data_IF_839844057198
#
_entry.id   IF_839844057198
#
_cell.length_a   1.000
_cell.length_b   1.000
_cell.length_c   1.000
_cell.angle_alpha   90.00
_cell.angle_beta   90.00
_cell.angle_gamma   90.00
#
_symmetry.space_group_name_H-M   'P 1'
#
loop_
_entity.id
_entity.type
_entity.pdbx_description
1 polymer ?
#
# COMPACT_ATOMS: atom_id res chain seq x y z
N UNK A 1 -11.74 -13.00 -6.80
CA UNK A 1 -10.54 -13.40 -7.04
C UNK A 1 -9.26 -12.91 -6.46
N UNK A 2 -9.20 -10.98 -6.79
CA UNK A 2 -8.43 -10.50 -6.80
C UNK A 2 -8.38 -10.41 -5.01
N UNK A 3 -9.51 -10.39 -4.32
CA UNK A 3 -9.13 -10.11 -2.88
C UNK A 3 -8.45 -11.17 -2.54
N UNK A 4 -8.85 -12.49 -2.77
CA UNK A 4 -8.14 -13.69 -2.33
C UNK A 4 -6.62 -13.61 -2.19
N UNK A 5 -6.17 -13.02 -3.57
CA UNK A 5 -4.97 -13.07 -3.70
C UNK A 5 -3.98 -12.07 -2.78
N UNK A 6 -4.19 -10.79 -2.96
CA UNK A 6 -4.22 -9.67 -2.28
C UNK A 6 -3.73 -10.22 -0.39
N UNK A 7 -4.93 -11.02 -0.01
CA UNK A 7 -4.92 -11.57 1.40
C UNK A 7 -3.78 -12.29 1.93
N UNK A 8 -3.50 -13.78 0.83
CA UNK A 8 -2.84 -14.62 1.22
C UNK A 8 -1.03 -13.62 0.73
N UNK A 9 -0.91 -12.85 -0.04
CA UNK A 9 0.41 -12.55 0.16
C UNK A 9 0.57 -11.70 1.19
N UNK A 10 -0.41 -10.82 1.67
CA UNK A 10 0.09 -10.02 2.99
C UNK A 10 0.23 -11.16 3.99
N UNK A 11 0.21 -12.30 4.21
CA UNK A 11 0.12 -13.24 5.41
C UNK A 11 1.73 -13.57 5.05
N UNK A 12 2.23 -13.93 3.79
CA UNK A 12 3.69 -14.07 3.70
C UNK A 12 4.40 -13.42 3.94
N UNK A 13 3.95 -12.10 3.57
CA UNK A 13 4.87 -10.78 4.01
C UNK A 13 4.71 -10.25 5.40
N UNK A 14 3.81 -10.82 6.28
CA UNK A 14 3.80 -10.31 7.45
C UNK A 14 4.73 -11.46 8.18
N UNK A 15 4.65 -12.96 7.67
CA UNK A 15 5.40 -13.83 8.23
C UNK A 15 7.22 -13.14 8.35
N UNK A 16 7.34 -12.29 6.89
CA UNK A 16 8.90 -11.96 6.90
C UNK A 16 8.63 -10.75 8.10
N UNK A 17 8.25 -9.94 8.04
CA UNK A 17 8.23 -9.08 9.12
C UNK A 17 8.21 -9.38 10.35
N UNK A 18 7.31 -10.21 10.73
CA UNK A 18 7.52 -11.22 12.29
C UNK A 18 8.58 -11.44 12.29
N UNK A 19 9.29 -12.16 10.89
CA UNK A 19 10.86 -12.96 11.17
C UNK A 19 12.06 -11.81 11.66
N UNK A 20 11.75 -10.77 10.90
CA UNK A 20 12.82 -9.30 10.91
C UNK A 20 12.22 -8.82 12.64
N UNK A 21 11.44 -8.81 12.80
CA UNK A 21 11.00 -8.52 14.45
C UNK A 21 11.61 -9.52 15.54
N UNK A 22 11.15 -10.46 15.51
CA UNK A 22 11.85 -11.60 16.39
C UNK A 22 13.37 -11.56 16.33
N UNK A 23 13.79 -11.64 14.79
CA UNK A 23 15.75 -11.55 14.77
C UNK A 23 16.13 -9.91 15.72
N UNK A 24 15.54 -9.16 15.30
CA UNK A 24 15.75 -7.99 16.52
C UNK A 24 15.75 -7.46 17.91
N UNK A 25 15.32 -8.91 18.72
CA UNK A 25 15.05 -9.07 19.71
C UNK A 25 13.72 -8.66 20.03
N UNK A 26 12.79 -8.07 18.96
CA UNK A 26 11.36 -7.96 19.57
C UNK A 26 10.17 -9.10 19.90
N UNK A 27 9.21 -9.14 19.97
CA UNK A 27 8.42 -10.02 19.59
C UNK A 27 6.71 -9.62 18.84
N UNK A 28 6.79 -10.09 18.09
CA UNK A 28 5.70 -9.61 17.02
C UNK A 28 4.36 -10.45 17.11
N UNK A 29 3.82 -9.56 17.21
CA UNK A 29 1.83 -10.40 17.02
C UNK A 29 1.16 -9.93 15.81
N UNK A 30 0.88 -10.80 15.34
CA UNK A 30 -0.32 -10.23 13.63
C UNK A 30 -1.21 -10.05 13.87
N UNK A 31 -2.09 -9.02 13.79
CA UNK A 31 -3.61 -9.08 13.00
C UNK A 31 -3.67 -8.28 11.79
N UNK A 32 -4.86 -8.69 11.19
CA UNK A 32 -5.56 -8.38 9.83
C UNK A 32 -6.24 -7.48 10.24
N UNK A 33 -6.57 -6.80 9.16
CA UNK A 33 -7.42 -5.04 9.26
C UNK A 33 -8.61 -5.36 7.77
N UNK A 34 -9.11 -4.53 8.02
CA UNK A 34 -10.10 -5.14 6.37
C UNK A 34 -9.00 -4.65 5.17
N UNK A 35 -9.36 -4.96 4.31
CA UNK A 35 -8.56 -4.65 2.61
C UNK A 35 -10.27 -4.09 1.97
N UNK A 36 -9.96 -3.30 0.80
CA UNK A 36 -10.74 -3.14 -0.14
C UNK A 36 -10.22 -2.72 -1.47
N UNK A 37 -10.39 -3.51 -2.30
CA UNK A 37 -9.77 -2.97 -3.82
C UNK A 37 -10.73 -2.59 -4.94
N UNK A 38 -10.28 -1.15 -5.16
CA UNK A 38 -11.38 -0.09 -6.10
C UNK A 38 -11.78 -0.70 -7.38
N UNK A 39 -10.28 -1.55 -7.59
CA UNK A 39 -10.51 -2.35 -9.23
C UNK A 39 -11.85 -2.61 -9.28
N UNK A 40 -11.96 -3.84 -8.02
CA UNK A 40 -12.86 -5.16 -8.05
C UNK A 40 -14.41 -4.19 -7.97
N UNK A 41 -14.34 -3.46 -6.45
CA UNK A 41 -15.79 -2.71 -7.10
C UNK A 41 -15.97 -1.46 -7.95
N UNK A 42 -15.18 -1.45 -8.76
CA UNK A 42 -15.45 0.12 -9.87
C UNK A 42 -16.47 -0.57 -10.65
N UNK A 43 -17.34 0.75 -11.34
CA UNK A 43 -18.45 0.86 -11.52
C UNK A 43 -19.87 -0.11 -11.26
N UNK A 44 -19.56 -0.78 -9.79
CA UNK A 44 -20.76 -0.71 -9.00
C UNK A 44 -21.09 0.04 -7.99
N UNK A 45 -22.24 -0.54 -6.99
CA UNK A 45 -22.65 0.59 -6.07
C UNK A 45 -21.46 0.09 -4.89
N UNK A 46 -21.17 -0.97 -5.18
CA UNK A 46 -19.82 -1.20 -4.08
C UNK A 46 -19.15 -0.12 -4.09
N UNK A 47 -18.66 0.78 -4.72
CA UNK A 47 -17.63 1.90 -5.27
C UNK A 47 -18.20 2.93 -3.69
N UNK A 48 -19.20 2.86 -3.67
CA UNK A 48 -19.36 4.21 -2.56
C UNK A 48 -19.42 4.09 -1.48
N UNK A 49 -18.45 2.65 -0.90
CA UNK A 49 -17.25 2.09 0.41
C UNK A 49 -16.43 2.27 0.37
N UNK A 50 -15.58 2.54 -1.02
CA UNK A 50 -14.43 2.31 -1.23
C UNK A 50 -13.55 3.67 -0.22
N UNK A 51 -14.08 4.76 -0.44
CA UNK A 51 -13.07 6.25 0.66
C UNK A 51 -13.43 5.87 2.10
N UNK A 52 -14.60 5.74 2.39
CA UNK A 52 -14.74 4.86 3.70
C UNK A 52 -14.15 3.93 4.47
N UNK A 53 -13.71 3.12 3.72
CA UNK A 53 -12.50 1.81 4.13
C UNK A 53 -11.58 2.44 4.91
N UNK A 54 -10.76 3.38 4.42
CA UNK A 54 -10.35 4.67 4.62
C UNK A 54 -10.29 4.78 6.29
N UNK A 55 -11.14 5.49 6.90
CA UNK A 55 -10.96 5.98 7.85
C UNK A 55 -11.20 4.19 8.79
N UNK A 56 -12.17 3.49 8.73
CA UNK A 56 -12.33 1.97 9.33
C UNK A 56 -11.02 1.23 9.11
N UNK A 57 -9.98 1.26 8.41
CA UNK A 57 -8.77 0.92 8.37
C UNK A 57 -8.21 1.89 9.93
N UNK A 58 -7.61 2.92 9.56
CA UNK A 58 -7.34 3.42 10.52
C UNK A 58 -7.71 3.64 11.64
N UNK A 59 -8.91 3.76 11.84
CA UNK A 59 -9.42 3.17 13.08
C UNK A 59 -9.62 1.67 13.73
N UNK A 60 -9.16 0.92 13.11
CA UNK A 60 -8.85 -0.46 13.23
C UNK A 60 -7.76 -0.80 14.20
N UNK A 61 -6.89 -0.30 13.42
CA UNK A 61 -5.11 -0.18 13.70
C UNK A 61 -4.77 1.02 14.81
N UNK A 62 -5.37 1.71 14.84
CA UNK A 62 -5.43 2.56 16.09
C UNK A 62 -6.44 1.75 17.96
N UNK A 63 -7.18 1.18 17.31
CA UNK A 63 -7.92 0.89 17.99
C UNK A 63 -7.36 -0.67 18.29
N UNK A 64 -6.83 -1.43 17.64
CA UNK A 64 -6.35 -2.86 18.76
C UNK A 64 -4.71 -2.71 18.91
N UNK A 65 -3.81 -1.37 18.20
CA UNK A 65 -2.55 -1.47 18.50
C UNK A 65 -2.55 -0.98 20.05
N UNK A 66 -3.63 0.40 20.40
CA UNK A 66 -3.65 1.11 21.80
C UNK A 66 -4.55 0.05 22.61
N UNK A 67 -5.43 -0.28 22.41
CA UNK A 67 -5.79 -1.79 23.49
C UNK A 67 -5.06 -3.24 23.84
N UNK A 68 -4.11 -3.28 23.08
CA UNK A 68 -3.19 -4.19 23.15
C UNK A 68 -1.83 -4.01 23.84
N UNK A 69 -1.69 -2.25 24.08
CA UNK A 69 -0.67 -2.07 24.21
C UNK A 69 0.57 -2.30 23.43
N UNK A 70 0.64 -2.43 22.30
CA UNK A 70 1.88 -2.72 21.46
C UNK A 70 3.01 -1.21 21.35
N UNK A 71 4.29 -1.68 21.16
CA UNK A 71 5.01 -0.39 21.38
C UNK A 71 5.33 0.47 20.23
N UNK A 72 5.41 -0.61 19.23
CA UNK A 72 5.54 -0.19 17.52
C UNK A 72 4.91 -0.90 16.86
N UNK A 73 4.53 -0.51 15.63
CA UNK A 73 3.60 -1.10 14.26
C UNK A 73 4.44 -1.18 13.12
N UNK A 74 4.15 -2.62 12.08
CA UNK A 74 4.78 -2.54 11.20
C UNK A 74 3.26 -2.61 10.31
N UNK A 75 3.33 -1.64 9.31
CA UNK A 75 1.77 -1.82 8.67
C UNK A 75 2.53 -2.69 7.21
N UNK A 76 1.77 -3.45 6.76
CA UNK A 76 1.60 -3.65 5.40
C UNK A 76 0.92 -3.42 4.72
N UNK A 77 0.34 -2.45 3.36
CA UNK A 77 -0.70 -2.31 2.83
C UNK A 77 -0.57 -1.94 1.15
N UNK A 78 -1.18 -2.83 0.43
CA UNK A 78 -1.17 -2.76 -0.94
C UNK A 78 -2.06 -1.85 -2.31
N UNK A 79 -2.90 -1.12 -1.45
CA UNK A 79 -4.25 -0.71 -2.29
C UNK A 79 -4.22 0.55 -2.29
N UNK A 80 -5.25 1.36 -2.84
CA UNK A 80 -5.74 2.62 -2.83
C UNK A 80 -6.03 3.30 -1.39
N UNK A 81 -6.80 2.79 -0.76
CA UNK A 81 -7.60 3.17 0.60
C UNK A 81 -6.41 2.66 1.14
N UNK A 82 -5.97 1.79 1.75
CA UNK A 82 -5.97 0.31 2.70
C UNK A 82 -4.30 1.27 2.96
N UNK A 83 -3.62 1.80 1.85
CA UNK A 83 -2.23 2.64 2.14
C UNK A 83 -2.73 3.91 3.24
N UNK A 84 -3.32 4.70 2.24
CA UNK A 84 -3.60 5.99 3.56
C UNK A 84 -4.01 5.41 4.61
N UNK A 85 -4.92 4.87 4.87
CA UNK A 85 -5.70 4.11 6.05
C UNK A 85 -4.58 3.73 6.80
N UNK A 86 -4.04 3.06 6.73
CA UNK A 86 -2.27 2.35 7.36
C UNK A 86 -1.75 3.56 7.81
N UNK A 87 -1.54 4.71 7.77
CA UNK A 87 -0.68 5.82 7.77
C UNK A 87 -1.25 6.33 8.45
N UNK A 88 -2.76 7.12 8.25
CA UNK A 88 -3.26 7.60 9.14
C UNK A 88 -3.77 7.09 10.77
N UNK A 89 -3.33 6.00 10.89
CA UNK A 89 -3.73 4.54 11.76
C UNK A 89 -2.20 5.28 12.47
N UNK A 90 -1.13 4.75 11.69
CA UNK A 90 0.22 5.18 12.04
C UNK A 90 0.18 6.33 13.12
N UNK A 91 -0.21 7.24 12.26
CA UNK A 91 0.21 8.69 12.34
C UNK A 91 -0.80 9.00 13.88
N UNK A 92 -1.60 8.71 13.85
CA UNK A 92 -2.28 9.01 15.21
C UNK A 92 -2.08 8.13 16.34
N UNK A 93 -1.41 6.71 16.28
CA UNK A 93 -0.87 5.88 17.28
C UNK A 93 0.14 7.21 17.98
N UNK A 94 0.69 7.29 16.94
CA UNK A 94 2.25 8.08 17.03
C UNK A 94 3.31 7.50 17.62
N UNK A 95 3.21 6.11 17.72
CA UNK A 95 4.18 5.33 17.98
C UNK A 95 5.26 4.84 16.92
N UNK A 96 6.44 4.37 17.05
CA UNK A 96 7.48 3.76 16.28
C UNK A 96 7.18 2.77 15.44
N UNK A 97 7.38 3.64 13.90
CA UNK A 97 6.27 2.89 13.29
C UNK A 97 6.75 2.71 12.00
N UNK A 98 6.59 1.43 11.06
CA UNK A 98 7.41 1.68 9.33
C UNK A 98 6.03 1.07 8.73
N UNK A 99 5.81 1.47 7.76
CA UNK A 99 5.15 1.28 6.32
C UNK A 99 5.55 0.30 5.09
N UNK A 100 5.16 -0.70 4.82
CA UNK A 100 5.70 -1.57 3.96
C UNK A 100 4.58 -1.57 2.63
N UNK A 101 5.29 -1.27 1.30
CA UNK A 101 4.09 -1.31 0.35
C UNK A 101 3.90 -2.80 0.12
N UNK A 102 2.80 -3.58 -0.17
CA UNK A 102 2.70 -4.89 -0.41
C UNK A 102 3.15 -5.23 -1.58
N UNK A 103 3.77 -4.34 -2.74
CA UNK A 103 4.11 -4.46 -3.75
C UNK A 103 3.50 -4.24 -5.39
N UNK A 104 4.22 -4.30 -5.90
CA UNK A 104 2.88 -3.66 -7.45
C UNK A 104 3.29 -5.69 -8.39
N UNK A 105 1.81 -5.50 -8.98
CA UNK A 105 1.85 -6.85 -9.48
C UNK A 105 2.13 -7.21 -10.73
N UNK A 106 2.78 -8.33 -10.97
CA UNK A 106 3.84 -8.36 -12.36
C UNK A 106 3.05 -8.43 -13.67
N UNK A 107 3.76 -7.37 -14.60
CA UNK A 107 2.79 -7.85 -15.69
C UNK A 107 2.88 -9.18 -16.49
N UNK A 108 1.80 -9.13 -17.32
CA UNK A 108 2.00 -10.84 -18.20
C UNK A 108 2.90 -10.92 -19.12
N UNK A 109 3.07 -11.97 -20.18
CA UNK A 109 3.24 -12.31 -21.52
C UNK A 109 3.55 -10.82 -21.89
N UNK A 110 4.88 -10.65 -22.93
CA UNK A 110 4.52 -9.16 -23.74
C UNK A 110 4.87 -7.92 -22.99
N UNK A 111 4.78 -8.03 -21.38
CA UNK A 111 4.67 -6.83 -20.63
C UNK A 111 3.52 -6.29 -20.72
N UNK A 112 2.35 -7.59 -20.94
CA UNK A 112 0.81 -6.68 -21.04
C UNK A 112 0.42 -6.45 -19.37
N UNK A 113 -0.21 -5.53 -19.16
CA UNK A 113 -0.51 -5.10 -17.95
C UNK A 113 -2.17 -4.42 -18.14
N UNK A 114 -2.45 -3.82 -17.04
CA UNK A 114 -3.76 -2.90 -16.86
C UNK A 114 -4.31 -1.96 -18.01
N UNK A 115 -3.79 -1.58 -18.35
CA UNK A 115 -3.34 -0.07 -19.62
C UNK A 115 -3.85 -1.32 -21.20
N UNK A 116 -2.98 -2.27 -21.05
CA UNK A 116 -3.35 -3.33 -22.09
C UNK A 116 -4.41 -3.91 -22.26
N UNK A 117 -5.19 -4.37 -20.83
CA UNK A 117 -7.07 -4.47 -20.99
C UNK A 117 -7.85 -3.35 -21.66
N UNK A 118 -7.64 -1.97 -21.34
CA UNK A 118 -7.90 -0.89 -21.33
C UNK A 118 -7.79 -0.65 -22.70
N UNK A 119 -6.73 -0.66 -23.48
CA UNK A 119 -6.56 -0.52 -24.76
C UNK A 119 -7.63 -1.73 -25.70
N UNK A 120 -7.60 -3.24 -25.07
CA UNK A 120 -8.40 -4.00 -25.43
C UNK A 120 -9.73 -3.74 -25.45
N UNK A 121 -10.42 -3.75 -24.65
CA UNK A 121 -11.81 -3.15 -24.30
C UNK A 121 -12.34 -1.65 -24.95
N UNK A 122 -11.14 -1.07 -25.45
CA UNK A 122 -11.05 0.28 -26.68
C UNK A 122 -11.24 -0.16 -28.14
N UNK A 123 -10.52 -0.68 -28.42
CA UNK A 123 -10.44 -2.27 -29.78
C UNK A 123 -11.47 -2.87 -29.83
N UNK A 124 -11.93 -3.51 -29.11
CA UNK A 124 -13.46 -4.25 -29.06
C UNK A 124 -14.43 -3.53 -29.24
N UNK A 125 -14.98 -2.21 -28.76
CA UNK A 125 -15.88 -1.13 -28.52
C UNK A 125 -15.56 -1.14 -30.21
N UNK A 126 -14.29 -0.69 -31.06
CA UNK A 126 -14.41 -0.35 -32.61
C UNK A 126 -14.70 -1.61 -33.58
N UNK A 127 -14.73 -2.62 -32.79
CA UNK A 127 -14.72 -3.68 -33.59
C UNK A 127 -12.93 -3.83 -34.03
N UNK A 128 -12.10 -3.48 -33.80
CA UNK A 128 -11.07 -4.11 -33.84
C UNK A 128 -10.24 -5.23 -34.08
N UNK A 129 -11.04 -5.92 -32.91
CA UNK A 129 -10.61 -7.29 -32.16
C UNK A 129 -12.21 -7.77 -31.72
N UNK A 130 -12.21 -9.04 -31.70
CA UNK A 130 -13.42 -9.80 -31.27
C UNK A 130 -13.03 -10.76 -29.86
N UNK A 131 -14.32 -10.82 -29.05
CA UNK A 131 -14.47 -11.13 -27.87
C UNK A 131 -13.59 -12.75 -27.03
N UNK A 132 -12.87 -13.38 -28.45
CA UNK A 132 -12.07 -14.42 -27.76
C UNK A 132 -10.63 -13.75 -27.76
N UNK A 133 -10.46 -12.86 -28.06
CA UNK A 133 -8.97 -12.13 -28.49
C UNK A 133 -9.20 -10.76 -27.34
N UNK A 134 -10.55 -10.45 -26.51
CA UNK A 134 -10.16 -9.66 -25.61
C UNK A 134 -10.10 -10.82 -24.19
N UNK A 135 -10.78 -11.76 -24.32
CA UNK A 135 -10.88 -12.17 -23.00
C UNK A 135 -9.69 -12.96 -22.74
N UNK A 136 -8.79 -13.44 -24.42
CA UNK A 136 -7.30 -13.67 -23.93
C UNK A 136 -6.61 -12.61 -23.25
N UNK A 137 -6.83 -11.61 -23.48
CA UNK A 137 -5.73 -10.68 -22.80
C UNK A 137 -6.32 -10.41 -21.59
N UNK A 138 -7.46 -10.14 -21.55
CA UNK A 138 -7.85 -10.26 -19.65
C UNK A 138 -7.88 -11.09 -19.01
N UNK A 139 -7.44 -12.40 -19.53
CA UNK A 139 -7.13 -13.57 -18.70
C UNK A 139 -5.05 -13.68 -18.59
N UNK A 140 -4.29 -13.33 -19.39
CA UNK A 140 -3.38 -13.20 -19.45
C UNK A 140 -2.26 -11.81 -19.10
N UNK A 141 -2.96 -10.35 -18.81
CA UNK A 141 -2.50 -9.31 -18.93
C UNK A 141 -1.48 -9.40 -17.30
N UNK A 142 -2.24 -9.64 -16.53
CA UNK A 142 -1.78 -9.63 -15.12
C UNK A 142 -1.93 -10.81 -13.95
N UNK A 143 -1.48 -12.07 -14.23
CA UNK A 143 -1.59 -12.91 -13.83
C UNK A 143 -1.07 -13.40 -12.70
N UNK A 144 -0.56 -12.84 -11.53
CA UNK A 144 0.04 -12.65 -10.47
C UNK A 144 -0.96 -11.84 -9.49
N UNK A 145 -0.59 -11.87 -7.93
CA UNK A 145 -0.83 -10.98 -6.94
C UNK A 145 -0.18 -9.66 -6.88
N UNK A 146 -0.53 -8.48 -6.32
CA UNK A 146 0.08 -7.41 -6.14
C UNK A 146 -0.87 -6.32 -6.47
N UNK A 147 -0.76 -4.92 -5.91
CA UNK A 147 -1.31 -3.27 -6.24
C UNK A 147 -1.03 -3.25 -7.79
N UNK A 148 -2.02 -2.52 -8.29
CA UNK A 148 -2.19 -1.77 -9.89
C UNK A 148 -0.73 -1.92 -10.11
N UNK A 149 -0.24 -2.01 -11.34
CA UNK A 149 1.27 -2.01 -11.91
C UNK A 149 1.04 0.22 -12.68
N UNK A 150 -0.10 0.56 -13.07
CA UNK A 150 -0.06 1.66 -13.81
C UNK A 150 0.39 2.60 -12.40
N UNK A 151 0.27 3.73 -12.79
CA UNK A 151 0.77 4.99 -12.04
C UNK A 151 -0.80 5.75 -11.30
N UNK A 152 -1.87 4.45 -11.06
CA UNK A 152 -3.23 4.97 -10.29
C UNK A 152 -2.26 5.51 -8.86
N UNK A 153 -3.31 5.14 -8.00
CA UNK A 153 -3.93 5.98 -6.49
C UNK A 153 -2.50 4.70 -5.58
N UNK A 154 -2.68 3.65 -6.14
CA UNK A 154 -1.51 2.78 -5.22
C UNK A 154 -0.25 2.66 -5.29
N UNK A 155 0.37 2.97 -7.00
CA UNK A 155 1.71 3.39 -7.08
C UNK A 155 2.08 5.09 -6.29
N UNK A 156 1.31 5.61 -6.49
CA UNK A 156 1.35 7.01 -6.05
C UNK A 156 1.32 7.45 -5.04
N UNK A 157 0.88 6.29 -3.95
CA UNK A 157 0.52 6.38 -2.71
C UNK A 157 1.84 5.58 -1.65
N UNK A 158 2.11 4.93 -2.69
CA UNK A 158 2.90 3.99 -2.34
C UNK A 158 4.78 5.36 -2.71
N UNK A 159 4.88 5.17 -3.53
CA UNK A 159 6.35 6.42 -3.42
C UNK A 159 5.95 7.79 -2.68
N UNK A 160 4.65 8.17 -2.27
CA UNK A 160 4.48 9.23 -1.28
C UNK A 160 5.06 9.01 -0.02
N UNK A 161 4.49 8.07 0.37
CA UNK A 161 4.93 7.36 1.85
C UNK A 161 6.64 7.10 2.39
N UNK A 162 7.06 6.49 1.32
CA UNK A 162 8.25 6.56 0.80
C UNK A 162 8.98 7.66 0.97
N UNK A 163 8.38 8.80 0.08
CA UNK A 163 9.21 9.90 0.27
C UNK A 163 8.55 11.02 1.63
N UNK A 164 7.92 10.63 2.13
CA UNK A 164 7.15 10.73 3.09
C UNK A 164 8.63 10.49 4.34
N UNK A 165 8.95 9.12 4.16
CA UNK A 165 10.40 8.47 5.38
C UNK A 165 9.36 7.83 5.91
N UNK A 166 8.35 7.13 5.87
CA UNK A 166 7.67 6.28 6.36
C UNK A 166 7.60 4.73 5.63
N UNK A 167 8.24 4.25 4.82
CA UNK A 167 8.57 3.25 4.37
C UNK A 167 10.27 3.15 4.45
N UNK A 168 10.40 2.21 3.80
CA UNK A 168 12.33 2.15 3.73
C UNK A 168 12.69 2.18 2.06
N UNK A 169 13.49 2.98 1.56
CA UNK A 169 14.32 3.36 0.43
C UNK A 169 13.93 2.02 -0.32
N UNK A 170 13.52 2.62 -1.66
CA UNK A 170 12.98 1.42 -2.58
C UNK A 170 12.03 0.47 -2.39
N UNK A 171 10.89 0.69 -1.36
CA UNK A 171 10.39 0.40 -0.90
C UNK A 171 8.41 0.05 -1.83
N UNK A 172 8.81 1.44 -2.52
CA UNK A 172 7.39 1.65 -4.00
C UNK A 172 7.61 0.92 -5.05
N UNK A 173 9.07 0.70 -4.97
CA UNK A 173 9.18 0.15 -6.66
C UNK A 173 9.27 -1.41 -6.64
N UNK A 174 8.83 -2.07 -6.03
CA UNK A 174 9.04 -3.70 -5.75
C UNK A 174 7.83 -4.27 -6.34
N UNK A 175 8.66 -5.33 -6.93
CA UNK A 175 6.90 -6.51 -7.11
C UNK A 175 6.80 -7.37 -6.24
N UNK A 176 5.32 -7.57 -5.69
CA UNK A 176 4.63 -8.28 -4.89
C UNK A 176 5.02 -9.95 -4.52
N UNK A 177 6.13 -11.01 -5.57
CA UNK A 177 6.29 -11.43 -5.36
C UNK A 177 7.98 -11.66 -5.73
N UNK A 178 8.70 -10.49 -5.27
CA UNK A 178 10.00 -10.59 -5.46
C UNK A 178 10.67 -11.16 -3.93
N UNK A 179 11.80 -11.48 -3.87
CA UNK A 179 12.50 -11.88 -2.79
C UNK A 179 13.46 -10.31 -2.82
N UNK A 180 13.37 -9.24 -3.00
CA UNK A 180 13.51 -8.59 -2.49
C UNK A 180 12.39 -7.67 -1.54
N UNK A 181 10.99 -7.78 -2.03
CA UNK A 181 9.86 -7.66 -1.46
C UNK A 181 10.46 -8.55 0.33
N UNK A 182 10.40 -9.73 -0.13
CA UNK A 182 10.26 -10.45 1.56
C UNK A 182 11.27 -9.56 2.39
N UNK A 183 12.97 -9.15 1.74
CA UNK A 183 13.57 -9.16 2.18
C UNK A 183 13.36 -7.45 2.91
N UNK A 184 12.95 -7.03 2.12
CA UNK A 184 12.61 -5.39 2.74
C UNK A 184 11.40 -5.61 3.86
N UNK A 185 10.37 -6.65 3.91
CA UNK A 185 9.20 -6.60 4.82
C UNK A 185 10.40 -7.23 6.25
N UNK A 186 11.51 -8.01 6.28
CA UNK A 186 12.11 -8.39 7.11
C UNK A 186 13.15 -7.42 7.48
N UNK A 187 13.61 -6.45 6.97
CA UNK A 187 14.02 -5.05 7.02
C UNK A 187 13.13 -4.12 7.84
N UNK A 188 12.01 -4.15 7.72
CA UNK A 188 11.60 -3.44 8.05
C UNK A 188 11.14 -3.78 9.59
N UNK A 189 10.59 -4.95 9.79
CA UNK A 189 10.89 -5.49 11.00
C UNK A 189 12.05 -5.14 12.49
N UNK A 190 12.65 -5.10 11.83
CA UNK A 190 14.40 -5.05 12.43
C UNK A 190 14.53 -3.39 12.45
N UNK A 191 13.79 -2.56 11.11
CA UNK A 191 13.83 -0.95 11.46
C UNK A 191 12.84 -0.30 12.73
N UNK A 192 11.47 -1.19 12.76
CA UNK A 192 11.01 -0.30 14.13
C UNK A 192 11.59 -1.06 15.23
N UNK A 193 12.32 -1.72 15.46
CA UNK A 193 13.09 -1.96 16.76
C UNK A 193 14.08 -1.04 17.20
N UNK A 194 14.91 -0.23 16.08
CA UNK A 194 15.90 0.98 15.57
C UNK A 194 14.64 1.95 16.25
N UNK A 195 13.91 2.10 15.33
CA UNK A 195 13.05 3.14 15.91
C UNK A 195 12.83 3.54 17.45
N UNK A 196 12.16 2.35 18.00
CA UNK A 196 11.86 1.87 19.17
C UNK A 196 12.93 2.27 20.54
N UNK A 197 14.13 1.99 19.82
CA UNK A 197 15.26 2.28 20.90
C UNK A 197 15.79 3.34 20.59
N UNK A 198 15.52 4.09 19.55
CA UNK A 198 15.50 5.66 19.24
C UNK A 198 14.63 6.98 19.93
N UNK A 199 13.18 6.76 20.24
CA UNK A 199 12.37 6.30 20.39
C UNK A 199 11.93 7.95 19.17
N UNK A 200 12.04 7.02 17.99
CA UNK A 200 11.48 7.99 16.71
C UNK A 200 9.93 7.60 16.31
N UNK A 201 9.01 8.74 16.14
CA UNK A 201 7.80 8.22 15.95
C UNK A 201 7.27 9.26 14.54
N UNK A 202 6.17 8.28 14.16
CA UNK A 202 5.42 9.43 13.21
C UNK A 202 5.46 10.76 12.85
N UNK A 203 5.46 11.75 14.32
CA UNK A 203 5.54 13.23 14.23
C UNK A 203 7.13 13.25 13.79
N UNK A 204 7.76 12.76 14.13
CA UNK A 204 9.43 13.13 14.16
C UNK A 204 9.46 13.43 12.20
N UNK A 205 9.23 12.11 11.98
CA UNK A 205 9.51 11.70 10.26
C UNK A 205 8.36 12.61 9.42
N UNK A 206 7.21 12.40 9.70
CA UNK A 206 6.36 13.11 8.78
C UNK A 206 6.21 14.67 8.97
N UNK A 207 7.25 15.37 9.13
CA UNK A 207 7.29 16.93 8.95
C UNK A 207 6.20 17.75 7.58
N UNK A 208 6.18 19.00 7.96
CA UNK A 208 5.92 19.72 6.61
C UNK A 208 6.67 19.77 5.11
N UNK A 209 7.83 19.86 5.69
CA UNK A 209 8.84 19.54 4.53
C UNK A 209 8.99 17.77 4.12
N UNK A 210 8.50 16.98 4.83
CA UNK A 210 8.73 15.50 3.85
C UNK A 210 7.32 15.59 3.41
N UNK A 211 6.25 16.63 3.48
CA UNK A 211 4.97 16.69 2.99
C UNK A 211 5.14 17.26 1.58
N UNK A 212 5.99 18.39 2.07
CA UNK A 212 6.28 19.19 1.10
C UNK A 212 7.12 18.56 -0.59
N UNK A 213 8.22 17.32 -0.03
CA UNK A 213 8.46 16.90 -0.89
C UNK A 213 8.22 15.55 -1.38
N UNK A 214 7.02 14.94 -0.59
CA UNK A 214 5.67 13.96 -1.26
C UNK A 214 4.96 14.64 -2.17
N UNK A 215 4.41 16.03 -1.86
CA UNK A 215 3.74 16.37 -2.87
C UNK A 215 4.62 16.78 -4.58
N UNK A 216 6.13 17.43 -3.69
CA UNK A 216 7.14 17.22 -5.30
C UNK A 216 7.05 16.22 -6.29
N UNK A 217 7.71 15.25 -5.35
CA UNK A 217 7.70 14.19 -6.05
C UNK A 217 6.13 13.55 -6.91
N UNK A 218 4.85 13.42 -6.14
CA UNK A 218 4.09 13.50 -6.82
C UNK A 218 3.64 14.29 -8.39
N UNK A 219 4.05 15.56 -8.19
CA UNK A 219 3.35 16.66 -9.53
C UNK A 219 4.49 15.66 -10.60
N UNK A 220 5.81 15.41 -9.84
CA UNK A 220 7.09 15.04 -11.03
C UNK A 220 6.60 13.87 -11.52
N UNK A 221 6.10 12.52 -10.63
CA UNK A 221 5.68 11.21 -11.24
C UNK A 221 4.03 11.69 -12.60
N UNK A 222 3.49 12.51 -12.29
CA UNK A 222 2.30 12.84 -12.65
C UNK A 222 0.81 11.41 -12.16
N UNK A 223 1.18 11.71 -10.93
CA UNK A 223 0.37 10.68 -9.85
C UNK A 223 -0.75 10.69 -10.18
N UNK A 224 -1.66 10.28 -9.09
CA UNK A 224 -3.13 10.33 -9.09
C UNK A 224 -3.83 11.31 -7.88
N UNK A 225 -4.88 12.00 -8.53
CA UNK A 225 -5.29 13.30 -7.94
C UNK A 225 -5.94 12.75 -6.31
N UNK A 226 -6.31 11.63 -6.09
CA UNK A 226 -6.77 10.89 -5.16
C UNK A 226 -5.35 11.39 -3.96
N UNK A 227 -4.19 11.28 -4.32
CA UNK A 227 -3.29 11.55 -3.31
C UNK A 227 -3.46 13.40 -2.64
N UNK A 228 -4.39 14.14 -3.10
CA UNK A 228 -4.43 15.62 -2.68
C UNK A 228 -5.76 14.84 -1.58
N UNK A 229 -6.23 14.19 -1.53
CA UNK A 229 -7.20 13.97 -0.54
C UNK A 229 -6.66 12.73 0.75
N UNK A 230 -5.80 12.30 0.07
CA UNK A 230 -5.36 11.16 1.07
C UNK A 230 -3.89 12.08 1.57
N UNK A 231 -3.20 12.64 1.20
CA UNK A 231 -2.07 13.67 1.89
C UNK A 231 -2.31 14.74 2.72
N UNK A 232 -3.51 14.90 2.47
CA UNK A 232 -4.45 16.23 3.58
C UNK A 232 -5.28 15.32 4.81
N UNK A 233 -5.71 13.96 4.47
CA UNK A 233 -6.37 13.38 5.79
C UNK A 233 -4.91 12.85 6.39
N UNK A 234 -3.72 12.35 5.69
CA UNK A 234 -2.91 11.88 6.55
C UNK A 234 -2.13 13.16 7.38
N UNK A 235 -1.86 13.92 6.94
CA UNK A 235 -1.27 15.34 7.76
C UNK A 235 -2.41 15.50 8.86
N UNK A 236 -3.88 15.68 8.33
CA UNK A 236 -4.68 16.13 9.84
C UNK A 236 -4.63 15.22 10.76
N UNK A 237 -4.08 13.59 10.31
CA UNK A 237 -3.96 12.87 11.66
C UNK A 237 -3.02 12.87 12.60
N UNK A 238 -2.15 14.22 12.16
CA UNK A 238 -0.97 14.48 12.68
C UNK A 238 -1.24 15.51 13.61
N UNK A 239 -2.23 16.04 14.46
CA UNK A 239 -2.33 16.84 15.00
C UNK A 239 -1.68 17.75 14.98
N UNK A 240 -0.07 18.31 15.12
CA UNK A 240 0.78 19.16 15.14
C UNK A 240 1.21 19.93 13.98
N UNK A 241 0.89 19.37 12.30
CA UNK A 241 0.62 19.97 11.47
C UNK A 241 -0.43 21.26 10.76
#
# INVERSE_FOLDING_TARGET
VGSEMCIRDSNDLASEAEKGVNSAGGKAVVFNTITISDGISMGSEGMKYSLVSREVIADSIETVTACQGFDGVVAIGGCDKNMPGCVMGLARLNRPSVFVYGGTIQPGANHTDIVSVFEAVGKRANNDINDIELEQIESTAIPGPGSCGGMYTANTMASAIEALGMSLPNSSSQDAISDDKNTDCSRAGEAVLNLLEKDIKPSDIMTKKAFENAITLIITLGGSTNAVLHLIAMALSLIHI
#
